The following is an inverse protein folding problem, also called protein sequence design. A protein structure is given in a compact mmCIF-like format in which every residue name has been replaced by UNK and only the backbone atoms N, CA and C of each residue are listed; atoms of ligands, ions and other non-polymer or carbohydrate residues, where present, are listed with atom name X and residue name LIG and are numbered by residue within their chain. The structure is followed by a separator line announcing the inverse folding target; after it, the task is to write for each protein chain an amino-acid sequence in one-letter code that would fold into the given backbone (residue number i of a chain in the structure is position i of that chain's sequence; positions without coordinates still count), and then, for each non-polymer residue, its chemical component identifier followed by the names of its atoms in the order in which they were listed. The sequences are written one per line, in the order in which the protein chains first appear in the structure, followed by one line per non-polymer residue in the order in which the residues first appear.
data_IF_382765466960
#
_entry.id   IF_382765466960
#
_cell.length_a   1.000
_cell.length_b   1.000
_cell.length_c   1.000
_cell.angle_alpha   90.00
_cell.angle_beta   90.00
_cell.angle_gamma   90.00
#
_symmetry.space_group_name_H-M   'P 1'
#
loop_
_entity.id
_entity.type
_entity.pdbx_description
1 polymer ?
#
# COMPACT_ATOMS: atom_id res chain seq x y z
N UNK A 1 -16.55 -10.52 34.11
CA UNK A 1 -14.79 -10.17 33.64
C UNK A 1 -14.86 -8.76 32.75
N UNK A 2 -14.19 -7.73 33.34
CA UNK A 2 -14.23 -6.57 32.28
C UNK A 2 -12.46 -6.27 32.21
N UNK A 3 -12.31 -6.23 30.55
CA UNK A 3 -11.25 -6.48 30.14
C UNK A 3 -10.99 -4.16 30.11
N UNK A 4 -9.37 -3.78 30.78
CA UNK A 4 -9.67 -2.45 30.55
C UNK A 4 -8.53 -2.80 29.42
N UNK A 5 -8.32 -1.85 28.08
CA UNK A 5 -7.97 -1.16 27.22
C UNK A 5 -7.93 -0.32 26.78
N UNK A 6 -7.17 0.72 26.03
CA UNK A 6 -7.33 1.43 24.80
C UNK A 6 -7.04 1.09 23.55
N UNK A 7 -8.13 1.96 22.59
CA UNK A 7 -7.68 1.39 21.49
C UNK A 7 -6.38 1.94 20.73
N UNK A 8 -5.50 1.59 19.54
CA UNK A 8 -4.47 1.99 19.16
C UNK A 8 -4.54 2.69 18.09
N UNK A 9 -4.35 4.47 17.95
CA UNK A 9 -4.93 4.91 16.67
C UNK A 9 -4.18 4.66 15.47
N UNK A 10 -5.27 5.08 14.42
CA UNK A 10 -4.73 4.64 13.24
C UNK A 10 -4.67 6.09 12.14
N UNK A 11 -3.88 5.93 11.52
CA UNK A 11 -3.64 7.34 10.36
C UNK A 11 -3.49 6.43 9.11
N UNK A 12 -4.32 7.18 7.98
CA UNK A 12 -4.46 6.74 7.05
C UNK A 12 -4.38 8.29 6.25
N UNK A 13 -3.40 7.48 5.27
CA UNK A 13 -3.05 8.49 3.84
C UNK A 13 -3.35 8.02 2.72
N UNK A 14 -3.90 8.74 2.05
CA UNK A 14 -4.52 8.70 0.52
C UNK A 14 -3.46 9.72 -0.16
N UNK A 15 -2.84 8.63 -1.17
CA UNK A 15 -2.22 9.17 -2.00
C UNK A 15 -2.28 8.93 -3.86
N UNK A 16 -2.21 10.21 -4.71
CA UNK A 16 -2.50 9.99 -6.07
C UNK A 16 -0.83 10.22 -6.22
N UNK A 17 0.09 8.84 -6.83
CA UNK A 17 1.42 9.87 -7.27
C UNK A 17 1.56 10.28 -8.89
N UNK A 18 2.57 10.72 -9.00
CA UNK A 18 2.06 11.31 -10.77
C UNK A 18 2.64 10.07 -11.04
N UNK A 19 2.05 10.32 -12.43
CA UNK A 19 2.34 9.10 -13.67
C UNK A 19 3.85 9.28 -14.45
N UNK A 20 3.96 8.08 -15.04
CA UNK A 20 5.40 7.65 -15.56
C UNK A 20 5.69 9.18 -16.29
N UNK A 21 4.90 9.74 -17.40
CA UNK A 21 4.88 10.67 -17.71
C UNK A 21 5.26 12.44 -17.24
N UNK A 22 5.42 12.20 -15.57
CA UNK A 22 5.80 13.63 -14.66
C UNK A 22 6.73 14.17 -14.93
N UNK A 23 7.18 15.11 -14.33
CA UNK A 23 8.61 15.25 -14.45
C UNK A 23 9.10 15.74 -13.36
N UNK A 24 10.58 15.08 -13.03
CA UNK A 24 11.55 15.16 -11.73
C UNK A 24 11.16 16.15 -11.13
N UNK A 25 10.54 17.28 -10.82
CA UNK A 25 10.02 18.46 -10.10
C UNK A 25 8.64 17.55 -9.05
N UNK A 26 7.58 17.09 -9.85
CA UNK A 26 6.76 16.81 -9.66
C UNK A 26 6.53 15.40 -8.66
N UNK A 27 7.43 14.58 -9.03
CA UNK A 27 7.50 13.65 -9.01
C UNK A 27 8.49 13.75 -7.07
N UNK A 28 9.62 14.91 -7.30
CA UNK A 28 10.19 14.60 -5.87
C UNK A 28 9.34 16.21 -4.88
N UNK A 29 8.01 16.61 -5.66
CA UNK A 29 7.44 17.45 -4.69
C UNK A 29 6.03 16.61 -3.99
N UNK A 30 5.74 15.45 -4.49
CA UNK A 30 5.44 14.43 -4.56
C UNK A 30 5.86 13.54 -3.03
N UNK A 31 7.13 13.77 -3.29
CA UNK A 31 7.83 12.27 -2.18
C UNK A 31 8.32 13.45 -1.20
N UNK A 32 8.62 14.76 -1.13
CA UNK A 32 8.58 15.24 -0.14
C UNK A 32 7.79 15.92 1.12
N UNK A 33 6.28 15.82 0.27
CA UNK A 33 5.00 16.46 0.60
C UNK A 33 4.50 14.83 1.51
N UNK A 34 4.82 13.67 1.06
CA UNK A 34 4.58 12.49 1.86
C UNK A 34 5.37 12.39 2.86
N UNK A 35 6.29 12.14 2.60
CA UNK A 35 7.45 12.21 3.95
C UNK A 35 6.95 13.43 5.13
N UNK A 36 6.73 14.89 4.95
CA UNK A 36 6.84 15.22 5.76
C UNK A 36 5.34 14.74 6.40
N UNK A 37 4.40 14.03 5.78
CA UNK A 37 3.12 13.52 6.30
C UNK A 37 3.21 12.73 7.21
N UNK A 38 4.31 11.70 7.02
CA UNK A 38 4.78 10.36 7.84
C UNK A 38 5.76 10.53 9.15
N UNK A 39 6.41 12.46 9.06
CA UNK A 39 7.44 12.80 9.67
C UNK A 39 6.62 13.53 10.74
N UNK A 40 5.49 14.08 10.66
CA UNK A 40 4.76 14.60 11.20
C UNK A 40 3.41 13.78 12.26
N UNK A 41 3.18 12.42 11.78
CA UNK A 41 2.19 11.34 12.21
C UNK A 41 2.81 11.06 13.25
N UNK A 42 1.94 11.07 14.46
CA UNK A 42 2.67 10.58 15.75
C UNK A 42 3.36 8.96 16.08
N UNK A 43 3.88 8.63 16.54
CA UNK A 43 4.65 7.90 16.22
C UNK A 43 4.26 6.30 16.47
N UNK A 44 2.87 6.35 17.79
CA UNK A 44 2.18 5.50 18.54
C UNK A 44 1.20 5.34 17.64
N UNK A 45 0.84 5.91 16.28
CA UNK A 45 -0.54 5.42 15.78
C UNK A 45 0.06 4.63 14.67
N UNK A 46 -0.43 3.71 14.18
CA UNK A 46 -0.11 2.70 12.95
C UNK A 46 -0.67 3.30 11.81
N UNK A 47 0.47 3.46 11.03
CA UNK A 47 0.38 4.21 9.49
C UNK A 47 0.33 3.44 8.80
N UNK A 48 -1.19 3.54 7.55
CA UNK A 48 -1.78 3.06 6.86
C UNK A 48 -1.88 3.93 5.80
N UNK A 49 -0.53 3.95 4.30
CA UNK A 49 -0.65 4.58 3.14
C UNK A 49 -1.45 3.94 1.94
N UNK A 50 -2.69 4.59 1.20
CA UNK A 50 -3.05 3.91 0.27
C UNK A 50 -3.12 4.35 -0.60
N UNK A 51 -3.90 4.11 -1.91
CA UNK A 51 -4.54 4.42 -3.39
C UNK A 51 -3.77 3.94 -4.15
N UNK A 52 -3.97 4.70 -5.36
CA UNK A 52 -2.51 5.03 -6.76
C UNK A 52 -1.55 5.17 -6.10
N UNK A 53 -0.24 4.40 -6.63
CA UNK A 53 0.94 4.43 -6.96
C UNK A 53 1.97 4.88 -7.92
N UNK A 54 0.86 4.76 -9.57
CA UNK A 54 1.32 4.75 -10.12
C UNK A 54 2.31 4.23 -10.88
N UNK A 55 3.22 3.05 -9.98
CA UNK A 55 4.50 2.04 -9.66
C UNK A 55 3.80 0.63 -9.98
N UNK A 56 5.16 -0.49 -10.18
CA UNK A 56 5.21 -1.24 -10.38
C UNK A 56 6.06 -2.03 -9.89
N UNK A 57 5.88 -2.44 -8.38
CA UNK A 57 7.16 -3.45 -7.90
C UNK A 57 7.27 -4.72 -8.26
N UNK A 58 6.25 -5.04 -8.85
CA UNK A 58 6.79 -6.49 -9.86
C UNK A 58 6.55 -7.41 -8.42
N UNK A 59 7.06 -9.11 -9.42
CA UNK A 59 6.75 -10.04 -8.29
C UNK A 59 7.77 -10.55 -7.74
N UNK A 60 9.45 -9.71 -7.62
CA UNK A 60 10.52 -10.11 -7.03
C UNK A 60 10.18 -9.87 -5.75
N UNK A 61 10.35 -10.53 -4.58
CA UNK A 61 9.91 -10.36 -3.38
C UNK A 61 11.30 -9.25 -3.13
N UNK A 62 11.24 -8.33 -1.73
CA UNK A 62 12.30 -7.81 -1.35
C UNK A 62 12.01 -7.47 0.23
N UNK A 63 12.93 -8.30 0.76
CA UNK A 63 12.77 -9.60 2.56
C UNK A 63 12.40 -7.49 3.07
N UNK A 64 11.60 -8.00 3.72
CA UNK A 64 10.49 -6.58 4.62
C UNK A 64 9.85 -5.44 4.11
N UNK A 65 9.87 -5.64 2.63
CA UNK A 65 9.06 -4.52 2.39
C UNK A 65 7.84 -5.44 1.34
N UNK A 66 8.19 -6.33 0.35
CA UNK A 66 7.16 -6.81 -0.50
C UNK A 66 7.21 -7.96 0.01
N UNK A 67 5.74 -8.90 -0.58
CA UNK A 67 5.66 -10.35 -0.22
C UNK A 67 6.21 -11.19 -1.22
N UNK A 68 6.14 -12.62 -1.53
CA UNK A 68 6.54 -13.21 -2.79
C UNK A 68 5.11 -13.22 -4.03
N UNK A 69 4.05 -12.55 -3.73
CA UNK A 69 2.89 -12.69 -4.63
C UNK A 69 2.42 -11.21 -5.20
N UNK A 70 3.26 -10.49 -5.44
CA UNK A 70 3.60 -9.28 -6.22
C UNK A 70 3.20 -9.38 -7.69
N UNK A 71 2.86 -8.41 -8.88
CA UNK A 71 2.55 -9.07 -9.98
C UNK A 71 3.47 -7.64 -11.09
N UNK A 72 3.74 -9.02 -11.82
CA UNK A 72 4.95 -8.24 -12.88
C UNK A 72 5.81 -8.16 -12.82
N UNK A 73 6.67 -7.20 -13.90
CA UNK A 73 7.97 -6.51 -13.51
C UNK A 73 7.98 -5.32 -12.84
N UNK A 74 8.88 -5.04 -12.03
CA UNK A 74 9.28 -3.74 -11.76
C UNK A 74 9.57 -2.36 -12.80
N UNK A 75 8.82 -1.68 -12.30
CA UNK A 75 9.46 -0.14 -13.50
C UNK A 75 10.17 0.72 -12.42
N UNK A 76 10.64 2.12 -12.83
CA UNK A 76 11.67 2.95 -12.05
C UNK A 76 10.78 3.85 -11.06
N UNK A 77 9.57 3.78 -11.06
CA UNK A 77 8.74 4.40 -9.89
C UNK A 77 8.40 3.35 -8.79
N UNK A 78 8.14 1.92 -9.34
CA UNK A 78 8.58 0.74 -8.69
C UNK A 78 9.71 0.88 -7.28
N UNK A 79 10.92 1.23 -8.29
CA UNK A 79 12.04 1.45 -7.39
C UNK A 79 11.78 2.34 -6.38
N UNK A 80 11.04 3.65 -6.89
CA UNK A 80 11.38 4.40 -5.65
C UNK A 80 10.13 3.94 -4.61
N UNK A 81 9.36 3.79 -5.18
CA UNK A 81 8.67 3.21 -3.91
C UNK A 81 8.49 2.07 -2.95
N UNK A 82 9.88 1.48 -3.00
CA UNK A 82 10.29 0.56 -2.95
C UNK A 82 11.22 1.08 -1.32
N UNK A 83 12.46 2.30 -2.32
CA UNK A 83 13.07 2.76 -1.46
C UNK A 83 12.67 3.67 -0.38
N UNK A 84 11.43 4.39 -0.25
CA UNK A 84 10.14 5.09 0.64
C UNK A 84 9.55 4.38 1.12
N UNK A 85 9.66 2.78 1.41
CA UNK A 85 8.97 1.76 2.29
C UNK A 85 10.49 1.47 2.67
N UNK A 86 11.44 1.50 2.54
CA UNK A 86 13.19 0.83 3.36
C UNK A 86 13.35 2.09 4.16
N UNK A 87 12.95 3.15 3.88
CA UNK A 87 13.60 4.40 4.62
C UNK A 87 12.53 4.75 5.64
N UNK A 88 11.33 4.21 5.72
CA UNK A 88 9.91 5.16 6.10
C UNK A 88 10.00 3.45 7.14
N UNK A 89 10.37 2.44 6.87
CA UNK A 89 9.99 1.09 7.86
C UNK A 89 8.50 0.39 7.26
N UNK A 90 8.02 0.74 6.20
CA UNK A 90 6.78 0.00 5.29
C UNK A 90 7.02 -0.84 4.79
N UNK A 91 5.63 -1.91 4.52
CA UNK A 91 5.44 -3.01 3.54
C UNK A 91 4.20 -3.12 2.58
N UNK A 92 4.03 -3.33 1.65
CA UNK A 92 3.22 -3.32 0.63
C UNK A 92 2.28 -4.85 1.39
N UNK A 93 1.08 -4.21 1.43
CA UNK A 93 0.42 -5.30 2.17
C UNK A 93 -0.42 -6.54 1.20
N UNK A 94 -0.38 -6.08 0.03
CA UNK A 94 -1.42 -6.52 -1.43
C UNK A 94 0.26 -7.57 -1.98
N UNK A 95 0.65 -7.36 -1.47
CA UNK A 95 1.79 -8.45 -2.36
C UNK A 95 2.12 -9.84 -1.63
N UNK A 96 1.76 -9.32 0.08
CA UNK A 96 2.20 -10.57 1.12
C UNK A 96 1.04 -11.86 0.64
N UNK A 97 -0.24 -11.70 0.38
CA UNK A 97 -0.65 -12.92 0.19
C UNK A 97 -1.20 -13.35 -0.83
N UNK A 98 -1.32 -15.28 -1.07
CA UNK A 98 -1.78 -15.64 -1.77
C UNK A 98 -2.99 -15.29 -2.70
N UNK A 99 -3.31 -14.94 -4.00
CA UNK A 99 -4.66 -14.52 -4.64
C UNK A 99 -4.64 -15.19 -5.89
N UNK A 100 -5.65 -15.36 -6.33
CA UNK A 100 -5.71 -15.74 -7.89
C UNK A 100 -5.69 -14.19 -8.50
N UNK A 101 -4.55 -14.36 -9.69
CA UNK A 101 -4.17 -13.62 -10.14
C UNK A 101 -5.22 -12.35 -10.79
N UNK A 102 -6.42 -12.87 -10.84
CA UNK A 102 -7.91 -11.85 -10.81
C UNK A 102 -7.55 -10.47 -9.80
N UNK A 103 -7.45 -10.77 -8.68
CA UNK A 103 -7.70 -10.45 -7.42
C UNK A 103 -6.29 -9.65 -6.79
N UNK A 104 -5.17 -9.79 -7.77
CA UNK A 104 -3.89 -8.75 -7.95
C UNK A 104 -3.84 -7.50 -8.38
N UNK A 105 -4.02 -7.70 -9.34
CA UNK A 105 -4.11 -6.52 -10.51
C UNK A 105 -5.35 -5.34 -9.90
N UNK A 106 -4.95 -4.15 -10.21
CA UNK A 106 -5.67 -3.15 -9.51
C UNK A 106 -6.17 -2.46 -10.57
N UNK A 107 -5.30 -2.44 -12.12
CA UNK A 107 -5.91 -1.23 -13.20
C UNK A 107 -5.93 -2.21 -14.49
N UNK A 108 -6.91 -1.77 -14.93
CA UNK A 108 -7.13 -2.08 -16.91
C UNK A 108 -6.70 -1.10 -17.68
N UNK A 109 -5.84 -1.40 -18.54
CA UNK A 109 -6.31 0.38 -19.75
C UNK A 109 -6.98 0.06 -20.22
N UNK A 110 -7.46 1.04 -20.94
CA UNK A 110 -9.20 1.33 -21.68
C UNK A 110 -9.09 0.23 -22.59
N UNK A 111 -7.90 -0.52 -23.61
CA UNK A 111 -7.49 -1.30 -24.12
C UNK A 111 -7.58 -3.03 -23.88
N UNK A 112 -7.51 -2.72 -22.86
CA UNK A 112 -8.03 -4.56 -21.59
C UNK A 112 -6.43 -5.07 -22.26
N UNK A 113 -5.88 -4.76 -22.69
CA UNK A 113 -4.58 -6.14 -22.81
C UNK A 113 -3.65 -6.20 -22.39
N UNK A 114 -3.83 -5.65 -20.97
CA UNK A 114 -2.64 -5.95 -19.61
C UNK A 114 -3.24 -5.85 -19.20
N UNK A 115 -2.91 -6.33 -17.53
CA UNK A 115 -3.57 -5.72 -16.36
C UNK A 115 -2.47 -5.61 -15.22
N UNK A 116 -2.44 -4.64 -14.69
CA UNK A 116 -1.35 -3.47 -13.56
C UNK A 116 -1.83 -3.83 -12.34
N UNK A 117 -0.28 -4.02 -11.09
CA UNK A 117 -0.85 -3.34 -10.06
C UNK A 117 -0.17 -2.44 -9.30
N UNK A 118 -0.97 -1.33 -9.25
CA UNK A 118 -0.75 0.27 -8.98
C UNK A 118 -1.14 0.52 -7.79
N UNK A 119 -2.07 0.43 -7.75
CA UNK A 119 -2.35 0.45 -6.27
C UNK A 119 -2.17 -0.45 -5.31
N UNK A 120 -1.71 0.54 -4.13
CA UNK A 120 -1.52 -0.09 -2.99
C UNK A 120 -1.63 -0.17 -1.32
N UNK A 121 -1.52 -0.82 -0.71
CA UNK A 121 -1.55 -0.36 0.53
C UNK A 121 -0.38 -0.28 1.20
N UNK A 122 0.54 0.47 2.36
CA UNK A 122 1.59 0.69 2.52
C UNK A 122 1.48 0.42 4.12
N UNK A 123 1.92 -0.10 4.79
CA UNK A 123 1.44 -0.41 6.36
C UNK A 123 2.88 -0.49 7.05
N UNK A 124 2.88 0.37 8.52
CA UNK A 124 4.26 0.38 9.34
C UNK A 124 4.66 -1.77 9.26
N UNK A 125 5.93 -1.92 9.21
CA UNK A 125 6.58 -2.99 9.45
C UNK A 125 6.02 -3.86 10.74
N UNK A 126 6.14 -3.01 12.14
CA UNK A 126 5.78 -3.33 13.33
C UNK A 126 4.42 -4.07 13.55
N UNK A 127 3.32 -3.30 12.22
CA UNK A 127 2.00 -4.07 12.95
C UNK A 127 1.34 -5.05 11.45
N UNK A 128 2.77 -5.62 10.79
CA UNK A 128 2.83 -7.02 9.73
C UNK A 128 1.33 -7.45 10.17
N UNK A 129 1.63 -8.23 11.75
CA UNK A 129 0.81 -9.50 11.74
C UNK A 129 -0.29 -8.76 11.83
N UNK A 130 -0.92 -7.54 12.01
CA UNK A 130 -2.01 -6.98 12.09
C UNK A 130 -2.85 -7.28 10.87
N UNK A 131 -2.24 -7.08 9.50
CA UNK A 131 -2.71 -7.21 8.03
C UNK A 131 -3.36 -8.81 7.94
N UNK A 132 -4.29 -8.95 7.79
CA UNK A 132 -5.16 -10.58 7.76
C UNK A 132 -5.15 -10.61 5.97
N UNK A 133 -5.54 -9.91 5.39
CA UNK A 133 -5.97 -10.06 4.11
C UNK A 133 -5.00 -8.47 3.05
N UNK A 134 -5.20 -8.35 1.98
CA UNK A 134 -4.81 -7.56 1.41
C UNK A 134 -5.63 -7.85 -0.25
N UNK A 135 -6.62 -7.65 -1.28
CA UNK A 135 -6.81 -8.30 -2.06
C UNK A 135 -7.86 -7.26 -2.81
N UNK A 136 -7.75 -7.32 -4.50
CA UNK A 136 -9.03 -6.77 -5.08
C UNK A 136 -9.66 -7.34 -5.15
N UNK A 137 -11.16 -6.75 -5.00
CA UNK A 137 -12.52 -7.31 -5.43
C UNK A 137 -13.18 -6.95 -7.00
N UNK A 138 -13.03 -8.01 -7.88
CA UNK A 138 -13.04 -7.62 -9.49
C UNK A 138 -14.58 -7.67 -9.58
N UNK A 139 -15.22 -7.27 -9.87
CA UNK A 139 -16.95 -7.47 -10.09
C UNK A 139 -17.42 -5.68 -8.95
N UNK A 140 -16.93 -5.53 -8.28
CA UNK A 140 -16.64 -3.91 -8.09
C UNK A 140 -17.96 -3.34 -8.76
N UNK A 141 -19.26 -2.97 -9.04
CA UNK A 141 -19.43 -1.82 -10.14
C UNK A 141 -18.88 -0.24 -9.25
N UNK A 142 -17.92 0.11 -9.57
CA UNK A 142 -17.08 1.53 -9.91
C UNK A 142 -17.28 2.00 -10.47
N UNK A 143 -17.76 1.67 -11.94
CA UNK A 143 -17.52 2.60 -13.44
C UNK A 143 -16.37 3.30 -13.40
N UNK A 144 -14.96 2.88 -13.16
CA UNK A 144 -13.51 2.97 -13.04
C UNK A 144 -12.77 1.96 -13.90
N UNK A 145 -11.87 2.36 -14.57
CA UNK A 145 -10.47 1.60 -15.16
C UNK A 145 -10.05 0.62 -13.69
N UNK A 146 -9.71 1.22 -12.52
CA UNK A 146 -9.56 0.42 -11.00
C UNK A 146 -10.60 -0.39 -10.72
N UNK A 147 -9.56 -1.51 -10.34
CA UNK A 147 -10.53 -2.42 -9.48
C UNK A 147 -10.40 -2.18 -7.78
N UNK A 148 -11.64 -2.04 -6.87
CA UNK A 148 -11.38 -1.66 -5.82
C UNK A 148 -10.67 -2.63 -4.89
N UNK A 149 -10.07 -2.30 -4.10
CA UNK A 149 -8.44 -2.67 -3.29
C UNK A 149 -8.80 -3.10 -2.00
N UNK A 150 -8.57 -3.72 -1.43
CA UNK A 150 -9.58 -3.89 0.42
C UNK A 150 -8.36 -4.68 0.88
N UNK A 151 -8.28 -4.25 2.11
CA UNK A 151 -7.09 -4.61 3.72
C UNK A 151 -8.51 -4.71 4.25
N UNK A 152 -7.96 -5.91 5.39
CA UNK A 152 -8.77 -6.53 6.64
C UNK A 152 -7.28 -6.22 7.92
N UNK A 153 -7.34 -5.63 8.56
CA UNK A 153 -6.45 -4.90 9.72
C UNK A 153 -6.82 -5.64 10.93
N UNK A 154 -6.65 -5.64 11.91
CA UNK A 154 -7.04 -6.00 13.19
C UNK A 154 -5.49 -6.18 14.37
N UNK A 155 -6.45 -4.89 15.29
CA UNK A 155 -5.62 -4.38 15.93
C UNK A 155 -6.24 -4.71 17.45
N UNK A 156 -4.96 -5.21 18.29
CA UNK A 156 -4.95 -5.22 19.38
C UNK A 156 -5.03 -4.22 20.73
N UNK A 157 -6.12 -4.11 21.31
CA UNK A 157 -6.17 -3.23 22.53
C UNK A 157 -5.03 -3.06 23.20
N UNK A 158 -4.05 -1.74 23.60
CA UNK A 158 -3.38 -1.59 24.40
C UNK A 158 -3.65 -1.65 25.90
N UNK A 159 -2.80 -2.36 26.65
CA UNK A 159 -3.41 -2.37 27.80
C UNK A 159 -3.07 -0.95 28.79
N UNK A 160 -3.91 -1.01 29.68
CA UNK A 160 -3.74 0.68 30.55
C UNK A 160 -3.16 0.28 31.61
N UNK A 161 -2.38 0.91 32.06
CA UNK A 161 -1.41 0.66 33.82
C UNK A 161 -2.76 1.47 34.55
#
# INVERSE_FOLDING_TARGET
IQLLGKPINVTVIQVYAPTTGADDEEIEDFYVSLQQLVDTTPKKDTIVIMDDWNAKVGSKPLTGITGNFGLGDRNEAGDRLLEFCQNNSLFITNTCFQQPKRQLYTWTPPNGQYKNQIDYILCSQRWRSSIQLAKTRPGADCGSDHELLIAKFQTKLKTTN
#
